data_IF_439481819214
#
_entry.id   IF_439481819214
#
_cell.length_a   1.000
_cell.length_b   1.000
_cell.length_c   1.000
_cell.angle_alpha   90.00
_cell.angle_beta   90.00
_cell.angle_gamma   90.00
#
_symmetry.space_group_name_H-M   'P 1'
#
loop_
_entity.id
_entity.type
_entity.pdbx_description
1 polymer ?
#
# COMPACT_ATOMS: atom_id res chain seq x y z
N UNK A 1 -46.75 2.40 -74.56
CA UNK A 1 -45.36 2.67 -75.35
C UNK A 1 -44.25 2.57 -73.83
N UNK A 2 -43.37 1.35 -73.83
CA UNK A 2 -42.36 0.86 -73.29
C UNK A 2 -42.69 0.00 -73.15
N UNK A 3 -41.48 -1.03 -72.54
CA UNK A 3 -41.12 -2.79 -72.37
C UNK A 3 -41.22 -2.94 -71.17
N UNK A 4 -41.52 -4.28 -70.80
CA UNK A 4 -42.04 -4.91 -69.25
C UNK A 4 -43.43 -4.24 -68.57
N UNK A 5 -44.45 -4.08 -69.09
CA UNK A 5 -45.81 -3.98 -68.67
C UNK A 5 -46.60 -5.30 -68.48
N UNK A 6 -47.68 -5.23 -68.05
CA UNK A 6 -48.79 -6.24 -68.15
C UNK A 6 -49.91 -4.99 -67.58
N UNK A 7 -51.19 -5.36 -69.01
CA UNK A 7 -52.34 -4.47 -69.27
C UNK A 7 -52.75 -3.32 -69.96
N UNK A 8 -53.66 -3.27 -70.11
CA UNK A 8 -53.88 -2.23 -71.02
C UNK A 8 -54.43 -0.73 -70.80
N UNK A 9 -53.73 0.13 -71.48
CA UNK A 9 -53.47 1.62 -71.78
C UNK A 9 -52.58 1.91 -71.32
N UNK A 10 -51.29 1.33 -71.32
CA UNK A 10 -49.88 2.00 -70.13
C UNK A 10 -48.65 2.54 -71.25
N UNK A 11 -48.18 3.51 -70.82
CA UNK A 11 -47.05 4.32 -71.28
C UNK A 11 -46.34 4.33 -70.56
N UNK A 12 -45.15 3.49 -70.44
CA UNK A 12 -43.70 3.25 -69.73
C UNK A 12 -42.81 2.31 -69.99
N UNK A 13 -41.57 2.30 -69.26
CA UNK A 13 -40.65 1.40 -69.34
C UNK A 13 -40.98 0.57 -67.91
N UNK A 14 -41.71 -1.03 -68.17
CA UNK A 14 -41.00 -1.57 -66.87
C UNK A 14 -40.14 -3.30 -67.28
N UNK A 15 -40.11 -3.90 -66.39
CA UNK A 15 -39.39 -5.16 -66.39
C UNK A 15 -37.83 -4.88 -66.09
N UNK A 16 -37.37 -3.09 -65.73
CA UNK A 16 -35.86 -2.94 -65.57
C UNK A 16 -35.47 -3.82 -63.65
N UNK A 17 -36.44 -4.13 -63.02
CA UNK A 17 -35.93 -4.48 -62.00
C UNK A 17 -36.39 -5.70 -61.70
N UNK A 18 -35.63 -6.49 -60.89
CA UNK A 18 -35.76 -8.12 -60.37
C UNK A 18 -36.19 -8.02 -59.01
N UNK A 19 -37.28 -9.00 -58.37
CA UNK A 19 -37.52 -8.95 -56.90
C UNK A 19 -38.80 -7.97 -56.95
N UNK A 20 -38.62 -7.47 -55.53
CA UNK A 20 -40.29 -6.53 -55.10
C UNK A 20 -40.27 -5.58 -54.82
N UNK A 21 -41.20 -4.82 -54.79
CA UNK A 21 -40.97 -3.36 -54.29
C UNK A 21 -40.63 -2.40 -54.43
N UNK A 22 -39.55 -2.88 -55.73
CA UNK A 22 -38.10 -1.80 -56.04
C UNK A 22 -39.07 -0.54 -57.04
N UNK A 23 -38.35 0.59 -56.61
CA UNK A 23 -38.79 1.86 -57.10
C UNK A 23 -37.14 2.28 -58.18
N UNK A 24 -37.70 2.70 -59.50
CA UNK A 24 -36.38 3.09 -60.55
C UNK A 24 -36.38 2.28 -61.49
N UNK A 25 -34.87 1.92 -61.81
CA UNK A 25 -34.28 1.23 -62.64
C UNK A 25 -33.21 0.50 -62.57
N UNK A 26 -33.14 -1.15 -63.07
CA UNK A 26 -31.84 -1.94 -63.01
C UNK A 26 -31.45 -2.23 -61.20
N UNK A 27 -32.32 -2.26 -60.46
CA UNK A 27 -32.57 -2.41 -59.09
C UNK A 27 -32.60 -4.17 -59.09
N UNK A 28 -32.14 -4.90 -58.43
CA UNK A 28 -32.15 -6.13 -58.23
C UNK A 28 -32.55 -6.88 -56.39
N UNK A 29 -33.16 -7.58 -56.24
CA UNK A 29 -33.90 -7.88 -54.69
C UNK A 29 -34.93 -7.15 -54.46
N UNK A 30 -35.18 -6.15 -53.02
CA UNK A 30 -36.38 -5.97 -52.48
C UNK A 30 -36.41 -4.42 -51.63
N UNK A 31 -37.16 -3.86 -52.49
CA UNK A 31 -37.24 -2.37 -51.55
C UNK A 31 -36.22 -1.38 -51.63
N UNK A 32 -35.61 -1.65 -52.89
CA UNK A 32 -35.04 -0.38 -53.42
C UNK A 32 -35.29 0.35 -54.23
N UNK A 33 -35.08 1.94 -54.20
CA UNK A 33 -34.87 3.20 -54.52
C UNK A 33 -34.46 4.06 -55.14
N UNK A 34 -33.92 3.93 -56.58
CA UNK A 34 -33.19 4.42 -57.41
C UNK A 34 -32.67 3.91 -58.58
N UNK A 35 -30.93 3.59 -58.93
CA UNK A 35 -30.60 2.91 -59.76
C UNK A 35 -29.72 1.54 -59.58
N UNK A 36 -29.69 0.67 -60.18
CA UNK A 36 -28.71 -0.23 -60.01
C UNK A 36 -28.35 -0.84 -58.64
N UNK A 37 -29.50 -0.96 -57.72
CA UNK A 37 -28.96 -1.18 -56.66
C UNK A 37 -29.33 -2.72 -56.31
N UNK A 38 -28.64 -3.62 -55.45
CA UNK A 38 -28.34 -4.95 -55.31
C UNK A 38 -28.84 -5.29 -53.71
N UNK A 39 -29.55 -6.21 -53.54
CA UNK A 39 -29.85 -6.35 -52.01
C UNK A 39 -31.86 -5.78 -51.55
N UNK A 40 -31.75 -5.29 -50.19
CA UNK A 40 -32.52 -4.92 -49.77
C UNK A 40 -32.68 -3.32 -49.41
N UNK A 41 -33.79 -2.99 -49.25
CA UNK A 41 -34.05 -1.40 -48.72
C UNK A 41 -33.00 -0.18 -49.21
N UNK A 42 -32.00 -0.48 -50.18
CA UNK A 42 -30.73 0.71 -50.49
C UNK A 42 -31.56 1.57 -51.28
N UNK A 43 -31.21 2.95 -51.05
CA UNK A 43 -31.44 4.31 -51.58
C UNK A 43 -30.71 5.04 -51.82
N UNK A 44 -30.73 5.45 -53.48
CA UNK A 44 -29.84 6.19 -54.44
C UNK A 44 -28.74 5.20 -55.82
N UNK A 45 -27.90 4.81 -55.66
CA UNK A 45 -27.11 4.55 -57.04
C UNK A 45 -26.27 3.46 -56.79
N UNK A 46 -26.07 2.38 -57.28
CA UNK A 46 -25.32 1.24 -57.33
C UNK A 46 -25.13 0.95 -55.90
N UNK A 47 -25.44 0.85 -54.89
CA UNK A 47 -25.52 -0.19 -53.78
C UNK A 47 -25.96 -1.23 -53.65
N UNK A 48 -25.04 -1.77 -53.08
CA UNK A 48 -25.12 -3.35 -52.87
C UNK A 48 -25.58 -3.74 -51.08
N UNK A 49 -26.11 -4.64 -50.84
CA UNK A 49 -26.25 -5.37 -49.66
C UNK A 49 -27.34 -4.61 -49.07
N UNK A 50 -27.87 -4.01 -48.08
CA UNK A 50 -28.99 -3.43 -47.05
C UNK A 50 -28.61 -2.49 -46.40
N UNK A 51 -30.10 -1.46 -46.46
CA UNK A 51 -30.56 -0.64 -46.49
C UNK A 51 -29.14 0.72 -46.67
N UNK A 52 -28.12 0.61 -47.77
CA UNK A 52 -27.46 1.84 -47.51
C UNK A 52 -28.24 2.93 -48.56
N UNK A 53 -27.38 4.45 -48.29
CA UNK A 53 -28.10 5.29 -48.69
C UNK A 53 -26.90 5.92 -49.39
N UNK A 54 -27.05 6.55 -50.70
CA UNK A 54 -25.79 7.04 -51.64
C UNK A 54 -25.49 6.83 -52.78
N UNK A 55 -24.25 6.33 -53.23
CA UNK A 55 -23.68 5.93 -54.28
C UNK A 55 -22.76 5.01 -54.03
N UNK A 56 -23.07 4.08 -54.31
CA UNK A 56 -21.93 2.75 -54.74
C UNK A 56 -21.07 2.54 -53.25
N UNK A 57 -22.10 2.19 -52.41
CA UNK A 57 -21.69 1.67 -51.04
C UNK A 57 -21.68 0.22 -51.23
N UNK A 58 -21.27 -0.71 -50.32
CA UNK A 58 -21.32 -1.83 -50.33
C UNK A 58 -21.25 -2.60 -49.07
N UNK A 59 -22.38 -3.57 -48.18
CA UNK A 59 -22.60 -4.40 -47.29
C UNK A 59 -23.79 -3.56 -45.94
N UNK A 60 -23.91 -2.63 -45.31
CA UNK A 60 -25.14 -2.93 -44.42
C UNK A 60 -24.97 -0.95 -43.94
N UNK A 61 -26.18 -0.56 -44.01
CA UNK A 61 -26.56 0.32 -43.45
C UNK A 61 -25.39 1.85 -43.71
N UNK A 62 -24.82 1.67 -44.62
CA UNK A 62 -23.51 3.13 -44.89
C UNK A 62 -24.39 4.09 -45.58
N UNK A 63 -23.83 5.41 -45.19
CA UNK A 63 -24.80 6.48 -46.11
C UNK A 63 -22.87 7.29 -46.37
N UNK A 64 -23.52 7.61 -47.60
CA UNK A 64 -22.69 8.46 -48.22
C UNK A 64 -22.36 7.80 -49.82
N UNK A 65 -20.90 7.62 -49.89
CA UNK A 65 -20.09 7.47 -50.97
C UNK A 65 -19.14 6.60 -50.88
N UNK A 66 -19.09 5.38 -51.89
CA UNK A 66 -17.92 4.07 -51.60
C UNK A 66 -17.54 3.97 -50.57
N UNK A 67 -18.33 3.46 -49.61
CA UNK A 67 -18.56 3.02 -48.40
C UNK A 67 -18.46 1.16 -48.82
N UNK A 68 -17.78 1.04 -47.69
CA UNK A 68 -17.91 -0.61 -47.80
C UNK A 68 -17.45 -1.05 -45.96
N UNK A 69 -18.65 -1.64 -45.85
CA UNK A 69 -18.45 -2.83 -44.58
C UNK A 69 -19.97 -2.33 -43.93
N UNK A 70 -19.82 -1.85 -42.62
CA UNK A 70 -21.07 -1.16 -41.83
C UNK A 70 -21.50 -0.20 -41.34
N UNK A 71 -22.35 0.93 -41.52
CA UNK A 71 -22.92 1.51 -40.88
C UNK A 71 -21.42 3.22 -40.98
N UNK A 72 -21.10 3.18 -41.98
CA UNK A 72 -20.05 3.97 -42.10
C UNK A 72 -20.72 5.36 -42.82
N UNK A 73 -20.25 6.29 -42.61
CA UNK A 73 -21.01 7.88 -43.06
C UNK A 73 -19.49 8.52 -43.43
N UNK A 74 -20.15 9.03 -45.01
CA UNK A 74 -19.35 9.82 -45.88
C UNK A 74 -18.85 9.33 -46.64
N UNK A 75 -17.50 9.27 -46.98
CA UNK A 75 -16.69 8.75 -48.30
C UNK A 75 -15.77 7.41 -48.55
N UNK A 76 -15.74 6.79 -49.18
CA UNK A 76 -14.30 5.47 -49.04
C UNK A 76 -13.97 5.10 -47.80
N UNK A 77 -14.98 4.83 -46.90
CA UNK A 77 -14.38 4.19 -45.58
C UNK A 77 -14.72 2.67 -45.94
N UNK A 78 -13.97 2.02 -45.27
CA UNK A 78 -13.77 0.34 -45.56
C UNK A 78 -13.89 -0.37 -43.75
N UNK A 79 -14.56 -1.00 -43.43
CA UNK A 79 -15.59 -1.54 -42.21
C UNK A 79 -15.97 -0.98 -41.42
N UNK A 80 -16.14 -0.85 -40.53
CA UNK A 80 -17.71 -0.27 -39.94
C UNK A 80 -17.59 0.91 -38.73
N UNK A 81 -18.79 1.77 -38.89
CA UNK A 81 -18.87 2.74 -37.79
C UNK A 81 -17.78 3.79 -38.38
N UNK A 82 -17.20 3.97 -39.32
CA UNK A 82 -16.57 4.83 -38.90
C UNK A 82 -17.23 6.03 -39.97
N UNK A 83 -16.96 7.69 -39.55
CA UNK A 83 -17.33 8.78 -39.92
C UNK A 83 -16.18 9.49 -40.67
N UNK A 84 -16.62 10.16 -41.96
CA UNK A 84 -15.94 10.86 -42.75
C UNK A 84 -14.88 10.14 -44.07
N UNK A 85 -13.54 10.10 -44.20
CA UNK A 85 -13.16 9.83 -45.64
C UNK A 85 -11.90 9.35 -45.46
N UNK A 86 -11.66 8.20 -46.14
CA UNK A 86 -10.90 7.56 -46.22
C UNK A 86 -10.01 6.52 -44.90
N UNK A 87 -11.40 6.75 -43.99
CA UNK A 87 -10.64 5.60 -43.07
C UNK A 87 -10.86 4.06 -43.12
N UNK A 88 -9.83 3.16 -42.26
CA UNK A 88 -9.87 1.70 -42.74
C UNK A 88 -9.94 1.41 -41.26
N UNK A 89 -10.90 0.42 -41.36
CA UNK A 89 -11.03 -0.36 -39.39
C UNK A 89 -12.25 -0.16 -39.05
N UNK A 90 -12.18 0.64 -37.76
CA UNK A 90 -13.23 0.60 -37.38
C UNK A 90 -13.36 1.79 -36.66
N UNK A 91 -15.04 2.49 -36.13
CA UNK A 91 -15.19 3.55 -34.91
C UNK A 91 -14.21 4.68 -35.52
N UNK A 92 -13.37 4.84 -36.44
CA UNK A 92 -13.08 5.99 -36.67
C UNK A 92 -13.53 7.22 -36.99
N UNK A 93 -13.34 8.36 -36.73
CA UNK A 93 -14.22 9.80 -36.92
C UNK A 93 -12.66 11.10 -37.87
N UNK A 94 -13.04 11.24 -38.58
CA UNK A 94 -12.25 12.21 -39.40
C UNK A 94 -11.73 11.53 -40.94
N UNK A 95 -10.48 11.84 -41.32
CA UNK A 95 -10.30 11.43 -42.88
C UNK A 95 -9.27 10.85 -42.32
N UNK A 96 -8.95 10.06 -43.49
CA UNK A 96 -7.39 9.15 -43.65
C UNK A 96 -6.74 8.60 -42.40
N UNK A 97 -7.55 7.73 -41.74
CA UNK A 97 -7.25 6.94 -40.29
C UNK A 97 -7.53 5.40 -40.72
N UNK A 98 -6.25 5.11 -40.86
CA UNK A 98 -6.12 3.24 -40.87
C UNK A 98 -6.08 2.97 -39.73
N UNK A 99 -6.75 1.79 -38.59
CA UNK A 99 -6.74 1.11 -37.61
C UNK A 99 -8.16 1.88 -36.78
N UNK A 100 -8.69 1.83 -35.58
CA UNK A 100 -9.74 1.69 -34.59
C UNK A 100 -9.86 2.90 -33.72
N UNK A 101 -10.62 3.64 -33.85
CA UNK A 101 -10.69 4.33 -32.96
C UNK A 101 -9.99 5.43 -32.75
N UNK A 102 -9.39 5.86 -34.02
CA UNK A 102 -9.01 6.95 -34.45
C UNK A 102 -10.27 8.56 -34.28
N UNK A 103 -9.37 9.56 -33.73
CA UNK A 103 -10.19 10.78 -33.82
C UNK A 103 -9.22 11.92 -34.70
N UNK A 104 -9.63 12.35 -35.74
CA UNK A 104 -9.00 13.60 -36.53
C UNK A 104 -8.47 12.93 -37.51
N UNK A 105 -7.63 13.59 -37.97
CA UNK A 105 -6.81 13.06 -39.43
C UNK A 105 -5.27 12.46 -40.10
N UNK A 106 -5.52 11.47 -40.53
CA UNK A 106 -4.04 11.18 -40.92
C UNK A 106 -3.07 10.19 -39.85
N UNK A 107 -4.17 9.76 -38.75
CA UNK A 107 -3.68 8.98 -37.75
C UNK A 107 -3.65 7.54 -38.11
N UNK A 108 -2.58 7.41 -37.89
CA UNK A 108 -2.13 5.93 -38.43
C UNK A 108 -1.77 4.75 -37.24
N UNK A 109 -2.46 3.19 -36.70
CA UNK A 109 -2.69 2.89 -35.53
C UNK A 109 -3.75 3.00 -35.07
N UNK A 110 -4.10 2.74 -33.70
CA UNK A 110 -5.30 2.79 -32.82
C UNK A 110 -4.95 4.10 -31.74
N UNK A 111 -6.73 4.44 -31.59
CA UNK A 111 -7.09 5.06 -30.40
C UNK A 111 -6.68 6.54 -30.42
N UNK A 112 -5.61 7.08 -31.56
CA UNK A 112 -5.20 8.16 -31.71
C UNK A 112 -6.27 9.17 -31.90
N UNK A 113 -5.89 10.21 -30.92
CA UNK A 113 -6.68 11.76 -30.92
C UNK A 113 -5.56 12.92 -31.99
N UNK A 114 -6.48 13.40 -32.66
CA UNK A 114 -5.37 14.72 -33.39
C UNK A 114 -4.48 14.72 -34.56
N UNK A 115 -3.52 14.80 -35.53
CA UNK A 115 -3.06 14.84 -36.78
C UNK A 115 -1.83 14.24 -37.03
N UNK A 116 -1.45 13.25 -37.65
CA UNK A 116 -0.91 12.95 -38.42
C UNK A 116 -0.07 12.47 -37.53
N UNK A 117 -0.41 11.61 -36.30
CA UNK A 117 -0.16 10.60 -35.29
C UNK A 117 0.34 9.12 -35.64
N UNK A 118 1.74 8.35 -35.44
CA UNK A 118 1.78 7.06 -35.66
C UNK A 118 2.23 6.39 -34.65
N UNK A 119 1.51 5.09 -34.58
CA UNK A 119 1.17 4.14 -33.46
C UNK A 119 0.05 4.33 -32.49
N UNK A 120 0.18 4.22 -31.42
CA UNK A 120 -1.27 3.87 -30.57
C UNK A 120 -1.35 4.83 -29.66
N UNK A 121 -2.43 5.51 -29.09
CA UNK A 121 -2.60 6.07 -27.56
C UNK A 121 -2.23 7.31 -27.92
N UNK A 122 -1.81 8.13 -29.10
CA UNK A 122 -1.31 9.46 -29.06
C UNK A 122 -2.20 10.56 -28.82
N UNK A 123 -2.16 11.44 -28.43
CA UNK A 123 -2.54 12.86 -28.47
C UNK A 123 -1.92 14.01 -28.78
N UNK A 124 -2.60 14.55 -29.72
CA UNK A 124 -1.74 15.87 -30.28
C UNK A 124 -1.35 15.54 -31.82
N UNK A 125 -0.39 15.85 -32.60
CA UNK A 125 0.13 15.64 -33.63
C UNK A 125 1.72 15.46 -34.19
N UNK A 126 1.79 14.50 -35.29
CA UNK A 126 3.07 14.68 -35.80
C UNK A 126 3.54 13.96 -34.68
N UNK A 127 3.17 12.81 -34.09
CA UNK A 127 3.95 12.00 -33.23
C UNK A 127 4.45 10.66 -33.92
N UNK A 128 5.53 9.93 -33.74
CA UNK A 128 5.39 8.77 -33.84
C UNK A 128 6.26 7.90 -32.92
N UNK A 129 5.31 6.75 -32.08
CA UNK A 129 5.65 5.71 -31.06
C UNK A 129 4.65 5.82 -30.30
N UNK A 130 4.08 5.00 -29.55
CA UNK A 130 3.10 4.80 -28.42
C UNK A 130 3.00 5.81 -27.36
N UNK A 131 1.51 6.08 -26.82
CA UNK A 131 1.11 6.81 -26.05
C UNK A 131 1.92 8.72 -25.14
N UNK A 132 2.17 8.98 -26.37
CA UNK A 132 2.53 10.25 -26.54
C UNK A 132 1.37 11.48 -26.16
N UNK A 133 1.66 12.86 -25.36
CA UNK A 133 0.47 13.68 -25.34
C UNK A 133 1.83 14.49 -25.63
N UNK A 134 1.33 15.38 -27.25
CA UNK A 134 1.99 16.71 -27.31
C UNK A 134 2.10 16.77 -29.07
N UNK A 135 3.30 17.73 -29.13
CA UNK A 135 3.65 17.24 -30.56
C UNK A 135 4.96 16.99 -30.99
N UNK A 136 4.87 16.11 -32.42
CA UNK A 136 6.70 16.28 -33.34
C UNK A 136 7.39 15.28 -32.15
N UNK A 137 6.38 13.88 -31.55
CA UNK A 137 7.30 13.56 -30.56
C UNK A 137 7.48 12.29 -31.51
N UNK A 138 8.91 11.60 -30.88
CA UNK A 138 9.74 10.96 -31.96
C UNK A 138 9.60 9.36 -30.50
N UNK A 139 9.21 8.32 -30.57
CA UNK A 139 9.52 7.72 -29.24
C UNK A 139 8.09 7.33 -28.21
N UNK A 140 8.56 6.85 -27.25
CA UNK A 140 6.84 6.28 -26.53
C UNK A 140 7.28 6.93 -25.58
N UNK A 141 6.24 7.64 -24.67
CA UNK A 141 5.26 8.11 -23.17
C UNK A 141 6.04 9.30 -22.97
N UNK A 142 6.02 9.96 -24.45
CA UNK A 142 6.71 11.62 -24.88
C UNK A 142 5.28 12.41 -24.04
N UNK A 143 5.38 13.37 -23.05
CA UNK A 143 4.81 14.69 -22.82
C UNK A 143 3.57 14.33 -21.90
N UNK A 144 3.80 13.61 -21.27
CA UNK A 144 3.11 12.66 -20.17
C UNK A 144 3.38 13.40 -19.26
N UNK A 145 1.85 13.75 -18.05
CA UNK A 145 2.02 14.57 -16.79
C UNK A 145 2.42 13.75 -15.93
N UNK A 146 3.09 13.47 -14.82
CA UNK A 146 3.36 12.84 -13.71
C UNK A 146 2.25 12.51 -13.13
N UNK A 147 1.68 11.15 -13.10
CA UNK A 147 0.83 10.73 -12.46
C UNK A 147 1.46 9.33 -11.76
N UNK A 148 1.37 8.98 -10.39
CA UNK A 148 1.44 7.90 -9.85
C UNK A 148 0.51 7.15 -8.98
N UNK A 149 0.24 6.00 -9.20
CA UNK A 149 -1.16 5.56 -8.76
C UNK A 149 -0.92 3.94 -8.16
N UNK A 150 -0.95 4.34 -6.52
CA UNK A 150 -0.29 3.01 -6.23
C UNK A 150 -1.23 1.99 -5.26
N UNK A 151 -1.74 1.21 -5.77
CA UNK A 151 -3.04 0.45 -4.89
C UNK A 151 -2.67 -0.67 -3.61
N UNK A 152 -3.07 0.17 -2.27
CA UNK A 152 -2.29 -0.64 -1.15
C UNK A 152 -3.62 -1.51 -0.49
N UNK A 153 -3.36 -2.98 -0.51
CA UNK A 153 -3.93 -3.48 0.26
C UNK A 153 -3.58 -3.73 1.76
N UNK A 154 -4.43 -2.97 2.64
CA UNK A 154 -4.05 -3.76 4.04
C UNK A 154 -3.65 -5.25 4.70
N UNK A 155 -2.93 -5.67 5.44
CA UNK A 155 -2.90 -7.08 5.69
C UNK A 155 -4.40 -7.01 6.36
N UNK A 156 -4.37 -8.49 5.65
CA UNK A 156 -5.60 -9.27 6.23
C UNK A 156 -5.10 -10.23 7.58
N UNK A 157 -6.30 -9.99 8.66
CA UNK A 157 -5.33 -10.60 9.78
C UNK A 157 -6.48 -11.76 10.06
N UNK A 158 -5.43 -12.91 10.26
CA UNK A 158 -5.61 -14.30 10.00
C UNK A 158 -5.55 -14.86 12.13
N UNK A 159 -6.82 -15.34 11.97
CA UNK A 159 -7.39 -16.15 13.71
C UNK A 159 -7.40 -17.68 13.11
N UNK A 160 -6.43 -18.72 13.45
CA UNK A 160 -6.73 -20.24 13.31
C UNK A 160 -6.24 -20.16 15.02
N UNK A 161 -8.37 -20.79 15.32
CA UNK A 161 -8.18 -21.26 16.59
C UNK A 161 -7.85 -23.06 16.19
N UNK A 162 -6.97 -23.98 16.94
CA UNK A 162 -7.28 -25.16 17.32
C UNK A 162 -7.82 -25.10 18.55
N UNK A 163 -8.55 -25.79 19.09
CA UNK A 163 -8.94 -26.50 20.58
C UNK A 163 -8.94 -27.96 20.79
N UNK A 164 -8.11 -28.49 21.90
CA UNK A 164 -8.31 -29.55 22.31
C UNK A 164 -8.29 -29.75 23.70
N UNK A 165 -8.95 -31.16 24.33
CA UNK A 165 -9.00 -31.51 25.57
C UNK A 165 -7.49 -32.03 26.06
N UNK A 166 -6.91 -31.36 27.02
CA UNK A 166 -5.94 -31.66 27.77
C UNK A 166 -6.06 -32.30 29.22
N UNK A 167 -5.75 -33.35 28.81
CA UNK A 167 -6.03 -34.38 29.68
C UNK A 167 -4.57 -35.28 30.63
N UNK A 168 -3.87 -35.08 31.24
CA UNK A 168 -2.24 -35.33 31.53
C UNK A 168 -2.29 -36.22 32.59
N UNK A 169 -2.42 -37.84 32.77
CA UNK A 169 -2.37 -37.88 34.34
C UNK A 169 -1.08 -38.49 34.45
N UNK A 170 -0.44 -37.39 35.82
CA UNK A 170 0.53 -37.58 36.72
C UNK A 170 0.54 -39.14 37.64
N UNK A 171 1.65 -40.18 37.08
CA UNK A 171 1.63 -41.05 37.74
C UNK A 171 2.70 -40.96 38.61
N UNK A 172 3.00 -41.43 39.70
CA UNK A 172 4.73 -41.60 40.01
C UNK A 172 4.57 -41.92 41.88
N UNK A 173 5.28 -42.54 42.15
CA UNK A 173 5.55 -43.10 43.50
C UNK A 173 6.54 -41.85 44.38
N UNK A 174 6.61 -41.50 45.43
CA UNK A 174 7.01 -41.43 46.82
C UNK A 174 8.27 -42.40 47.14
N UNK A 175 9.25 -42.30 46.69
CA UNK A 175 10.05 -43.82 47.28
C UNK A 175 11.21 -43.25 48.03
N UNK A 176 11.49 -43.97 49.15
CA UNK A 176 12.79 -43.79 49.84
C UNK A 176 12.70 -43.12 51.40
N UNK A 177 11.28 -42.43 51.32
CA UNK A 177 10.93 -42.23 52.97
C UNK A 177 11.27 -43.00 53.90
N UNK A 178 12.23 -42.90 54.74
CA UNK A 178 12.28 -43.56 56.19
C UNK A 178 12.45 -42.48 57.36
N UNK A 179 12.52 -43.33 58.41
CA UNK A 179 12.57 -42.18 59.51
C UNK A 179 13.63 -43.05 60.07
N UNK A 180 14.93 -42.36 60.25
CA UNK A 180 16.11 -42.86 60.34
C UNK A 180 16.03 -43.52 62.35
N UNK A 181 16.79 -44.73 62.66
CA UNK A 181 17.14 -44.84 63.81
C UNK A 181 17.34 -44.25 64.99
N UNK A 182 16.11 -44.31 66.08
CA UNK A 182 16.43 -43.34 67.48
C UNK A 182 15.67 -44.09 68.79
N UNK A 183 17.06 -43.55 69.62
CA UNK A 183 16.46 -44.44 71.09
C UNK A 183 15.53 -43.18 72.01
N UNK A 184 14.67 -44.05 72.63
CA UNK A 184 14.08 -43.45 73.55
C UNK A 184 14.75 -43.39 74.78
N UNK A 185 15.26 -42.38 75.61
CA UNK A 185 16.03 -42.20 76.51
C UNK A 185 15.32 -41.06 77.49
N UNK A 186 15.69 -41.04 79.03
CA UNK A 186 15.75 -40.68 79.78
C UNK A 186 15.93 -38.61 79.48
N UNK A 187 17.42 -38.49 79.37
CA UNK A 187 18.45 -37.63 79.11
C UNK A 187 19.28 -37.58 78.18
N UNK A 188 20.23 -36.83 78.06
CA UNK A 188 20.58 -36.85 76.59
C UNK A 188 21.44 -38.08 76.57
N UNK A 189 22.21 -38.65 77.21
CA UNK A 189 23.02 -39.97 77.32
C UNK A 189 22.54 -41.27 77.81
N UNK A 190 21.69 -41.03 79.37
CA UNK A 190 21.22 -41.80 79.99
C UNK A 190 19.93 -42.48 79.93
N UNK A 191 20.11 -44.05 80.72
CA UNK A 191 19.29 -44.77 81.16
C UNK A 191 17.85 -43.93 81.43
N UNK A 192 16.46 -44.76 81.41
CA UNK A 192 15.29 -44.40 81.64
C UNK A 192 15.52 -43.91 83.21
N UNK A 193 15.18 -43.25 83.99
CA UNK A 193 15.22 -43.36 85.12
C UNK A 193 13.85 -43.43 85.83
N UNK A 194 13.52 -44.88 86.69
CA UNK A 194 12.32 -45.09 87.28
C UNK A 194 12.59 -44.78 88.82
N UNK A 195 11.98 -43.23 89.73
CA UNK A 195 11.48 -43.28 90.57
C UNK A 195 10.45 -43.66 91.22
N UNK A 196 10.46 -44.96 92.30
CA UNK A 196 9.63 -45.58 92.73
C UNK A 196 10.14 -44.88 94.33
N UNK A 197 8.69 -44.57 95.19
CA UNK A 197 8.99 -44.15 96.72
C UNK A 197 7.80 -45.07 97.07
N UNK A 198 9.09 -45.90 97.67
CA UNK A 198 7.91 -46.63 98.75
C UNK A 198 7.67 -45.93 100.22
N UNK A 199 6.63 -45.52 100.50
CA UNK A 199 6.19 -44.84 101.67
C UNK A 199 5.74 -45.83 102.76
N UNK A 200 6.42 -46.48 103.72
CA UNK A 200 6.56 -46.95 104.96
C UNK A 200 6.04 -46.67 106.69
N UNK A 201 4.42 -46.26 107.10
CA UNK A 201 4.34 -45.70 107.98
C UNK A 201 3.99 -46.67 109.36
N UNK A 202 4.49 -46.47 110.38
CA UNK A 202 4.28 -46.94 111.26
C UNK A 202 4.50 -45.72 112.55
N UNK A 203 3.89 -46.34 114.02
CA UNK A 203 3.39 -45.66 115.09
C UNK A 203 4.50 -45.82 116.28
N UNK A 204 4.76 -45.08 116.83
CA UNK A 204 6.42 -45.00 117.94
C UNK A 204 5.59 -45.74 118.88
N UNK A 205 4.38 -45.82 119.23
CA UNK A 205 3.62 -46.33 120.28
C UNK A 205 3.46 -45.39 121.73
N UNK A 206 2.43 -45.00 122.45
CA UNK A 206 2.33 -44.11 123.55
C UNK A 206 3.08 -44.48 124.23
N UNK A 207 3.41 -43.60 125.60
CA UNK A 207 4.13 -44.24 127.24
C UNK A 207 3.06 -43.17 127.81
N UNK A 208 2.72 -43.92 128.99
CA UNK A 208 1.90 -43.17 130.37
C UNK A 208 2.72 -42.80 131.42
N UNK A 209 3.37 -41.74 131.89
CA UNK A 209 3.43 -41.12 132.95
C UNK A 209 2.75 -40.80 134.00
N UNK A 210 2.82 -41.89 135.00
CA UNK A 210 2.17 -41.70 136.39
C UNK A 210 2.96 -40.41 137.19
N UNK A 211 2.10 -39.80 137.52
CA UNK A 211 2.39 -38.80 138.53
C UNK A 211 1.63 -38.77 139.82
N UNK A 212 2.60 -38.68 141.00
CA UNK A 212 2.27 -38.98 141.99
C UNK A 212 2.18 -37.76 143.02
N UNK A 213 0.80 -37.48 143.89
CA UNK A 213 1.01 -35.84 144.58
C UNK A 213 0.77 -36.33 146.39
N UNK A 214 -0.25 -37.39 146.51
CA UNK A 214 -0.92 -38.02 148.14
C UNK A 214 -0.97 -39.55 147.60
N UNK A 215 -1.07 -40.11 148.67
CA UNK A 215 -1.85 -41.74 149.13
C UNK A 215 -3.25 -41.47 148.27
N UNK A 216 -4.09 -40.56 148.20
CA UNK A 216 -5.48 -40.44 147.43
C UNK A 216 -5.35 -39.52 146.41
N UNK A 217 -4.77 -39.44 145.43
CA UNK A 217 -4.52 -38.67 144.63
C UNK A 217 -3.37 -38.87 143.86
N UNK A 218 -3.82 -39.98 142.51
CA UNK A 218 -2.90 -40.62 141.50
C UNK A 218 -3.17 -40.56 140.38
N UNK A 219 -3.02 -39.80 139.06
CA UNK A 219 -3.46 -39.99 138.09
C UNK A 219 -2.23 -39.87 137.17
N UNK A 220 -2.50 -40.87 135.86
CA UNK A 220 -1.79 -41.12 134.70
C UNK A 220 -1.81 -40.32 133.40
N UNK A 221 -0.73 -40.06 133.14
CA UNK A 221 -1.08 -38.89 131.77
C UNK A 221 -0.67 -39.52 130.35
N UNK A 222 -1.49 -40.14 129.92
CA UNK A 222 -1.15 -40.83 128.39
C UNK A 222 -0.40 -40.01 127.57
N UNK A 223 0.72 -40.31 127.30
CA UNK A 223 1.24 -39.36 126.02
C UNK A 223 0.87 -40.34 124.56
N UNK A 224 0.36 -40.18 123.92
CA UNK A 224 0.15 -41.21 122.47
C UNK A 224 1.76 -41.09 121.52
N UNK A 225 1.83 -41.74 121.15
CA UNK A 225 3.10 -42.49 119.96
C UNK A 225 2.78 -41.73 118.67
N UNK A 226 4.17 -40.97 118.29
CA UNK A 226 4.26 -40.17 117.07
C UNK A 226 3.88 -40.91 116.14
N UNK A 227 3.53 -41.12 114.84
CA UNK A 227 3.67 -41.69 113.30
C UNK A 227 5.36 -41.65 113.11
N UNK A 228 5.51 -42.59 112.49
CA UNK A 228 7.19 -42.48 112.03
C UNK A 228 6.62 -42.63 110.20
N UNK A 229 6.65 -41.93 109.32
CA UNK A 229 7.03 -42.38 107.96
C UNK A 229 8.55 -42.74 107.68
N UNK A 230 8.51 -43.82 106.83
CA UNK A 230 10.09 -44.25 106.45
C UNK A 230 9.78 -43.96 105.04
N UNK A 231 10.50 -42.85 104.43
CA UNK A 231 10.51 -42.96 102.69
C UNK A 231 11.48 -43.36 102.06
N UNK A 232 11.73 -44.58 101.35
CA UNK A 232 12.54 -45.46 100.43
C UNK A 232 12.88 -45.13 99.25
N UNK A 233 13.51 -44.38 98.82
CA UNK A 233 13.70 -43.98 97.48
C UNK A 233 15.14 -45.19 96.65
N UNK A 234 13.83 -45.83 96.26
CA UNK A 234 14.61 -46.77 94.96
C UNK A 234 15.01 -45.94 93.56
N UNK A 235 16.18 -45.61 93.73
CA UNK A 235 17.12 -45.08 92.18
C UNK A 235 17.56 -46.52 91.41
N UNK A 236 16.40 -47.09 90.09
CA UNK A 236 16.56 -47.61 89.58
C UNK A 236 16.23 -46.76 87.92
N UNK A 237 17.20 -47.97 86.65
CA UNK A 237 16.92 -46.64 85.70
C UNK A 237 16.88 -48.13 84.57
N UNK A 238 16.28 -47.99 83.42
CA UNK A 238 16.10 -49.12 82.43
C UNK A 238 16.90 -48.30 81.00
N UNK A 239 17.18 -49.41 80.25
CA UNK A 239 17.75 -48.91 79.17
C UNK A 239 17.09 -48.50 78.28
N UNK A 240 17.91 -47.64 77.35
CA UNK A 240 17.19 -47.26 76.06
C UNK A 240 16.77 -48.21 75.41
N UNK A 241 15.71 -47.32 74.83
CA UNK A 241 14.45 -48.39 73.94
C UNK A 241 15.09 -47.99 72.51
N UNK A 242 15.95 -48.94 71.80
CA UNK A 242 16.26 -48.82 70.36
C UNK A 242 14.73 -49.10 69.33
N UNK A 243 14.82 -48.14 68.39
CA UNK A 243 13.38 -48.38 67.50
C UNK A 243 14.65 -47.95 66.28
N UNK A 244 14.39 -49.29 65.82
CA UNK A 244 14.73 -49.64 64.40
C UNK A 244 14.58 -48.82 63.33
N UNK A 245 15.03 -48.62 61.96
CA UNK A 245 14.52 -47.82 61.19
C UNK A 245 13.53 -47.96 60.33
N UNK A 246 12.42 -47.03 60.05
CA UNK A 246 10.98 -47.73 59.86
C UNK A 246 11.02 -47.00 58.57
N UNK A 247 10.67 -48.16 57.39
CA UNK A 247 10.47 -47.38 56.02
C UNK A 247 9.24 -47.39 56.10
N UNK A 248 8.60 -46.52 55.16
CA UNK A 248 7.34 -46.14 54.57
C UNK A 248 7.19 -46.30 53.06
N UNK A 249 6.49 -47.45 53.19
CA UNK A 249 6.08 -48.04 51.76
C UNK A 249 5.47 -46.76 50.73
N UNK A 250 5.90 -47.46 49.22
CA UNK A 250 5.48 -46.64 48.21
C UNK A 250 4.40 -45.82 48.37
N UNK A 251 4.51 -44.19 48.62
CA UNK A 251 3.05 -43.46 48.96
C UNK A 251 2.46 -43.52 46.82
N UNK A 252 1.55 -43.63 46.41
CA UNK A 252 1.37 -43.32 45.27
C UNK A 252 0.58 -42.09 45.25
N UNK A 253 1.18 -41.29 43.84
CA UNK A 253 0.50 -39.98 43.06
C UNK A 253 0.09 -39.92 42.48
N UNK A 254 -1.06 -39.94 42.55
CA UNK A 254 -2.33 -40.12 41.21
C UNK A 254 -2.85 -38.31 41.37
N UNK A 255 -2.28 -37.61 40.45
CA UNK A 255 -2.73 -36.69 40.10
C UNK A 255 -3.10 -36.23 38.68
N UNK A 256 -4.17 -35.64 38.50
CA UNK A 256 -4.23 -35.38 36.86
C UNK A 256 -4.67 -33.77 37.03
N UNK A 257 -3.50 -33.30 36.06
CA UNK A 257 -3.66 -31.88 35.65
C UNK A 257 -4.57 -31.37 34.07
N UNK A 258 -5.59 -30.62 34.70
CA UNK A 258 -6.99 -30.79 33.40
C UNK A 258 -8.00 -31.57 33.77
N UNK A 259 -9.06 -31.60 33.15
CA UNK A 259 -10.12 -32.31 33.18
C UNK A 259 -10.82 -32.56 31.77
N UNK A 260 -11.98 -33.23 31.80
CA UNK A 260 -12.78 -33.42 30.57
C UNK A 260 -12.77 -32.26 29.62
N UNK A 261 -13.37 -31.22 30.65
CA UNK A 261 -13.92 -29.77 30.26
C UNK A 261 -12.41 -28.99 29.75
N UNK A 262 -11.02 -29.49 30.18
CA UNK A 262 -10.00 -27.81 29.91
C UNK A 262 -9.68 -27.86 28.76
N UNK A 263 -10.25 -26.84 28.16
CA UNK A 263 -9.71 -26.37 26.85
C UNK A 263 -8.36 -25.89 27.05
N UNK A 264 -7.49 -26.35 26.06
CA UNK A 264 -5.80 -25.66 26.20
C UNK A 264 -6.35 -24.58 24.60
N UNK A 265 -6.30 -23.31 24.97
CA UNK A 265 -6.96 -22.68 23.35
C UNK A 265 -5.20 -22.22 23.45
N UNK A 266 -4.64 -22.62 21.68
CA UNK A 266 -3.59 -22.10 21.25
C UNK A 266 -3.99 -21.12 20.12
N UNK A 267 -4.07 -20.09 20.47
CA UNK A 267 -3.97 -18.98 19.14
C UNK A 267 -2.65 -18.38 18.63
N UNK A 268 -2.92 -18.66 17.69
CA UNK A 268 -1.87 -18.00 16.85
C UNK A 268 -2.44 -16.97 15.73
N UNK A 269 -1.74 -15.69 16.18
CA UNK A 269 -2.08 -14.35 15.33
C UNK A 269 -1.17 -14.60 14.69
N UNK A 270 -1.25 -14.06 13.12
CA UNK A 270 -0.75 -14.09 11.93
C UNK A 270 -1.54 -13.09 11.16
N UNK A 271 -0.42 -11.83 10.04
CA UNK A 271 -0.94 -11.17 9.65
C UNK A 271 -0.55 -11.99 7.93
N UNK A 272 -1.33 -11.95 7.19
CA UNK A 272 -1.11 -11.77 5.88
C UNK A 272 -0.67 -10.73 5.35
N UNK A 273 1.03 -10.33 5.11
CA UNK A 273 1.48 -8.80 4.62
C UNK A 273 0.59 -8.04 3.74
N UNK A 274 0.70 -7.06 3.85
CA UNK A 274 0.16 -6.42 3.05
C UNK A 274 1.15 -6.26 1.46
N UNK A 275 -0.20 -5.93 0.38
CA UNK A 275 0.66 -6.07 -0.33
C UNK A 275 0.43 -4.86 -0.90
N UNK A 276 1.56 -4.08 -1.62
CA UNK A 276 1.23 -2.51 -2.65
C UNK A 276 1.65 -3.19 -3.87
N UNK A 277 0.83 -2.97 -4.83
CA UNK A 277 0.75 -3.27 -6.71
C UNK A 277 0.98 -1.70 -6.95
N UNK A 278 2.29 -1.52 -7.80
CA UNK A 278 2.31 -0.27 -8.50
C UNK A 278 1.43 -0.68 -9.80
N UNK A 279 0.57 0.36 -9.91
CA UNK A 279 -0.58 -0.10 -11.34
C UNK A 279 -0.37 0.80 -12.86
N UNK A 280 0.83 1.69 -12.19
CA UNK A 280 1.09 2.34 -13.22
C UNK A 280 2.09 3.57 -12.79
N UNK A 281 3.21 3.71 -13.30
CA UNK A 281 4.39 4.75 -13.31
C UNK A 281 4.90 5.48 -14.38
N UNK A 282 4.57 6.84 -14.48
CA UNK A 282 4.85 7.53 -15.62
C UNK A 282 5.69 8.35 -15.17
N UNK A 283 7.06 8.43 -15.59
CA UNK A 283 8.12 9.42 -15.18
C UNK A 283 7.40 10.58 -15.60
N UNK A 284 8.40 11.73 -15.26
CA UNK A 284 8.24 13.33 -15.71
C UNK A 284 8.42 13.92 -16.97
N UNK A 285 8.07 13.84 -17.50
CA UNK A 285 8.46 14.21 -19.49
C UNK A 285 8.84 15.59 -19.34
N UNK A 286 10.27 15.73 -19.50
CA UNK A 286 10.88 17.35 -19.97
C UNK A 286 9.56 17.84 -20.91
N UNK A 287 9.70 19.24 -20.55
CA UNK A 287 8.94 20.18 -21.31
C UNK A 287 9.07 20.04 -22.61
N UNK A 288 8.34 20.78 -23.63
CA UNK A 288 8.00 20.11 -25.56
C UNK A 288 9.59 20.73 -26.07
N UNK A 289 10.44 19.93 -26.50
CA UNK A 289 12.00 20.35 -27.66
C UNK A 289 12.98 20.80 -25.92
N UNK A 290 12.58 19.85 -25.00
CA UNK A 290 14.11 20.46 -23.88
C UNK A 290 15.21 19.35 -24.33
N UNK A 291 16.21 20.11 -24.52
CA UNK A 291 17.50 19.06 -24.40
C UNK A 291 18.58 19.46 -22.72
N UNK A 292 17.67 18.87 -21.46
CA UNK A 292 18.91 19.43 -20.66
C UNK A 292 18.39 18.14 -19.67
N UNK A 293 19.83 18.28 -18.89
CA UNK A 293 20.01 16.95 -17.89
C UNK A 293 18.98 16.91 -16.91
N UNK A 294 18.51 17.87 -16.58
CA UNK A 294 17.32 17.34 -15.37
C UNK A 294 16.19 17.81 -15.93
N UNK A 295 14.97 17.23 -15.56
CA UNK A 295 13.58 17.58 -15.94
C UNK A 295 13.88 19.01 -16.38
N UNK A 296 13.27 19.82 -17.20
CA UNK A 296 12.82 21.31 -17.24
C UNK A 296 11.28 21.70 -17.90
N UNK A 297 10.49 22.21 -17.49
CA UNK A 297 9.37 22.76 -18.21
C UNK A 297 9.04 23.74 -19.08
N UNK A 298 7.80 23.96 -20.17
CA UNK A 298 8.20 24.59 -20.72
C UNK A 298 8.58 24.16 -22.63
N UNK A 299 9.23 25.16 -23.42
CA UNK A 299 9.20 25.07 -24.74
C UNK A 299 10.73 25.16 -24.90
N UNK A 300 11.84 24.10 -25.91
CA UNK A 300 13.37 24.89 -26.25
C UNK A 300 14.06 25.17 -25.25
N UNK A 301 14.29 24.18 -23.65
CA UNK A 301 15.17 25.10 -22.67
C UNK A 301 16.38 23.86 -22.91
N UNK A 302 17.46 24.31 -22.30
CA UNK A 302 18.55 22.96 -22.97
C UNK A 302 19.51 23.41 -21.44
N UNK A 303 21.03 22.82 -21.16
CA UNK A 303 21.61 22.22 -20.41
C UNK A 303 21.17 22.13 -19.42
N UNK A 304 21.82 21.89 -17.91
CA UNK A 304 22.00 21.16 -16.83
C UNK A 304 20.49 20.62 -16.16
N UNK A 305 19.75 21.62 -16.49
CA UNK A 305 18.19 21.49 -16.42
C UNK A 305 17.46 22.54 -15.47
N UNK A 306 16.65 22.33 -14.60
CA UNK A 306 15.56 22.67 -13.86
C UNK A 306 15.25 23.72 -14.09
N UNK A 307 15.10 24.03 -15.83
CA UNK A 307 14.45 25.41 -16.15
C UNK A 307 13.34 25.28 -16.76
N UNK A 308 12.67 26.75 -17.16
CA UNK A 308 11.63 26.78 -17.36
C UNK A 308 10.93 28.28 -18.27
N UNK A 309 9.45 27.50 -19.09
CA UNK A 309 9.27 28.58 -20.16
C UNK A 309 10.44 28.62 -21.39
N UNK A 310 10.35 29.49 -22.60
CA UNK A 310 10.80 29.30 -23.54
C UNK A 310 12.20 29.68 -23.77
N UNK A 311 12.84 28.44 -24.23
CA UNK A 311 14.30 29.18 -25.31
C UNK A 311 15.41 29.36 -23.74
N UNK A 312 15.27 28.60 -22.79
CA UNK A 312 15.99 29.17 -21.34
C UNK A 312 17.53 28.04 -22.11
N UNK A 313 18.92 28.27 -20.94
CA UNK A 313 19.60 27.65 -21.29
C UNK A 313 20.26 27.71 -20.51
N UNK A 314 20.72 26.67 -19.29
CA UNK A 314 22.01 26.57 -18.12
C UNK A 314 20.86 25.80 -16.85
N UNK A 315 21.43 25.91 -15.53
CA UNK A 315 20.53 25.52 -14.42
C UNK A 315 19.63 26.34 -13.95
N UNK A 316 18.55 26.18 -13.59
CA UNK A 316 17.86 26.73 -12.67
C UNK A 316 16.88 28.35 -13.15
N UNK A 317 16.72 28.02 -14.57
CA UNK A 317 16.97 29.31 -15.19
C UNK A 317 15.57 29.32 -16.00
N UNK A 318 14.56 30.47 -15.47
CA UNK A 318 13.66 30.74 -16.32
C UNK A 318 13.09 32.01 -16.59
N UNK A 319 12.10 31.83 -18.00
CA UNK A 319 11.52 33.17 -18.29
C UNK A 319 11.54 32.98 -19.86
N UNK A 320 11.62 33.21 -20.99
CA UNK A 320 11.67 33.70 -22.02
C UNK A 320 13.15 34.31 -22.59
N UNK A 321 13.86 32.90 -23.41
CA UNK A 321 15.61 33.13 -23.26
C UNK A 321 16.23 33.69 -22.64
N UNK A 322 16.25 33.11 -20.60
CA UNK A 322 16.83 33.59 -19.76
C UNK A 322 18.11 33.07 -19.76
N UNK A 323 19.36 32.83 -19.27
CA UNK A 323 21.02 32.33 -18.79
C UNK A 323 21.06 32.15 -17.65
N UNK A 324 20.35 32.15 -16.49
CA UNK A 324 20.56 31.63 -15.16
C UNK A 324 21.38 32.96 -14.02
N UNK A 325 21.75 32.40 -12.91
CA UNK A 325 23.15 33.42 -12.32
C UNK A 325 24.41 33.32 -13.43
N UNK A 326 24.90 34.38 -13.95
CA UNK A 326 25.49 34.13 -15.77
C UNK A 326 24.29 34.63 -16.41
N UNK A 327 23.25 35.35 -16.38
CA UNK A 327 21.99 35.38 -17.13
C UNK A 327 22.66 36.79 -18.55
N UNK A 328 22.06 35.90 -19.30
CA UNK A 328 22.45 36.74 -20.38
C UNK A 328 21.63 36.83 -21.73
N UNK A 329 21.01 38.07 -22.60
CA UNK A 329 20.20 37.89 -23.42
C UNK A 329 19.36 39.27 -23.87
N UNK A 330 18.26 39.64 -23.82
CA UNK A 330 17.41 40.90 -23.96
C UNK A 330 16.72 40.80 -22.70
N UNK A 331 16.50 42.24 -21.91
CA UNK A 331 16.13 41.71 -20.58
C UNK A 331 17.01 41.12 -19.00
N UNK A 332 17.96 41.10 -19.35
CA UNK A 332 18.37 40.57 -18.49
C UNK A 332 18.43 40.94 -16.68
N UNK A 333 18.13 40.43 -15.46
CA UNK A 333 17.61 40.84 -14.11
C UNK A 333 18.26 40.12 -13.06
N UNK A 334 18.74 40.43 -11.80
CA UNK A 334 18.56 40.02 -10.64
C UNK A 334 19.78 39.18 -10.44
N UNK A 335 20.81 39.02 -10.76
CA UNK A 335 21.55 37.67 -10.18
C UNK A 335 23.13 38.85 -10.42
N UNK A 336 24.36 37.94 -9.28
CA UNK A 336 25.54 38.37 -9.63
C UNK A 336 26.79 37.95 -11.07
N UNK A 337 26.82 38.84 -12.02
CA UNK A 337 27.54 38.84 -13.09
C UNK A 337 26.16 38.22 -14.06
N UNK A 338 25.69 39.52 -14.58
CA UNK A 338 24.55 39.93 -15.16
C UNK A 338 25.21 40.34 -16.98
N UNK A 339 24.98 39.77 -17.97
CA UNK A 339 25.28 40.29 -19.20
C UNK A 339 24.75 40.55 -20.60
N UNK A 340 24.40 41.90 -21.45
CA UNK A 340 23.63 41.62 -22.24
C UNK A 340 23.07 43.00 -22.73
N UNK A 341 21.66 43.36 -23.18
CA UNK A 341 21.74 44.34 -24.36
C UNK A 341 20.61 45.48 -23.16
N UNK A 342 19.88 45.33 -22.11
CA UNK A 342 19.66 46.06 -20.65
C UNK A 342 19.88 44.70 -19.44
N UNK A 343 20.41 45.23 -18.45
CA UNK A 343 20.94 44.50 -17.41
C UNK A 343 20.87 45.29 -16.07
N UNK A 344 20.28 44.50 -15.15
CA UNK A 344 19.72 45.39 -14.20
C UNK A 344 20.06 44.09 -13.04
N UNK A 345 21.37 44.21 -12.32
CA UNK A 345 21.90 43.62 -11.50
C UNK A 345 23.53 44.16 -10.62
N UNK A 346 24.04 43.47 -9.70
CA UNK A 346 25.25 43.76 -9.01
C UNK A 346 26.69 43.86 -9.72
N UNK A 347 27.20 42.87 -10.81
CA UNK A 347 28.09 42.77 -11.48
C UNK A 347 28.06 42.45 -12.48
N UNK A 348 28.14 43.43 -13.15
CA UNK A 348 27.14 43.67 -14.87
C UNK A 348 28.42 44.20 -15.98
N UNK A 349 28.12 43.53 -17.07
CA UNK A 349 28.66 43.72 -18.26
C UNK A 349 28.18 43.68 -19.56
N UNK A 350 27.89 44.75 -20.64
CA UNK A 350 27.03 44.97 -21.68
C UNK A 350 26.47 46.48 -22.26
N UNK A 351 25.26 46.78 -22.91
CA UNK A 351 24.73 47.57 -23.22
C UNK A 351 23.99 47.91 -22.04
N UNK A 352 23.84 49.18 -21.97
CA UNK A 352 22.59 49.72 -20.69
C UNK A 352 22.69 48.77 -19.65
N UNK A 353 23.53 49.29 -18.60
CA UNK A 353 23.97 48.23 -17.72
C UNK A 353 23.25 49.10 -16.50
N UNK A 354 22.46 48.82 -15.73
CA UNK A 354 21.76 49.68 -14.29
C UNK A 354 21.71 48.82 -13.21
N UNK A 355 22.87 49.35 -11.78
CA UNK A 355 23.19 48.80 -11.02
C UNK A 355 21.57 49.01 -9.69
N UNK A 356 21.41 48.08 -9.27
CA UNK A 356 19.67 47.68 -8.78
C UNK A 356 20.28 48.39 -7.03
N UNK A 357 21.30 48.04 -6.48
CA UNK A 357 21.86 48.81 -5.40
C UNK A 357 22.46 50.34 -5.30
N UNK A 358 22.39 50.84 -4.44
CA UNK A 358 22.21 52.23 -4.18
C UNK A 358 24.15 52.25 -4.22
N UNK A 359 24.12 53.92 -4.60
CA UNK A 359 25.84 53.94 -4.98
C UNK A 359 26.42 53.72 -4.34
N UNK A 360 26.49 53.51 -2.85
CA UNK A 360 27.40 52.89 -1.28
C UNK A 360 27.99 51.82 -1.77
N UNK A 361 26.86 50.44 -1.96
CA UNK A 361 27.59 48.78 -2.33
C UNK A 361 28.49 48.89 -3.39
N UNK A 362 29.05 48.66 -3.39
CA UNK A 362 30.06 47.99 -4.32
C UNK A 362 29.88 46.66 -5.54
N UNK A 363 29.69 46.82 -6.83
CA UNK A 363 29.74 46.44 -7.59
C UNK A 363 30.43 46.42 -8.97
N UNK A 364 30.88 45.67 -9.71
CA UNK A 364 31.77 45.92 -10.95
C UNK A 364 30.91 45.93 -12.24
N UNK A 365 30.70 46.92 -12.60
CA UNK A 365 29.89 47.56 -14.08
C UNK A 365 30.60 47.78 -14.78
N UNK A 366 30.42 47.03 -16.20
CA UNK A 366 31.92 47.44 -17.27
C UNK A 366 30.55 47.16 -18.90
N UNK A 367 30.81 48.24 -19.41
CA UNK A 367 30.06 48.06 -20.89
C UNK A 367 29.91 49.54 -21.51
N UNK A 368 28.83 49.62 -22.10
CA UNK A 368 28.45 51.13 -22.78
C UNK A 368 26.89 51.57 -22.26
N UNK A 369 27.03 52.75 -22.16
CA UNK A 369 25.56 53.03 -21.35
C UNK A 369 25.08 52.43 -20.17
N UNK A 370 26.38 52.82 -18.77
CA UNK A 370 26.54 52.43 -17.64
C UNK A 370 25.75 52.90 -16.53
N UNK A 371 25.09 52.95 -15.68
CA UNK A 371 24.83 53.65 -14.60
C UNK A 371 24.75 52.52 -13.23
N UNK A 372 25.56 53.54 -12.24
CA UNK A 372 25.91 52.83 -10.51
C UNK A 372 26.95 53.26 -10.33
N UNK A 373 27.54 51.90 -9.71
CA UNK A 373 29.13 52.86 -8.58
C UNK A 373 30.19 51.47 -9.27
N UNK A 374 31.52 52.21 -9.56
CA UNK A 374 32.71 51.49 -9.44
C UNK A 374 32.62 50.62 -11.19
N UNK A 375 32.12 51.75 -12.27
CA UNK A 375 31.53 51.80 -13.79
C UNK A 375 32.84 52.03 -14.15
N UNK A 376 33.33 51.03 -15.49
CA UNK A 376 34.29 51.15 -16.63
C UNK A 376 33.62 50.91 -17.86
N UNK A 377 33.91 51.91 -18.45
CA UNK A 377 33.97 51.72 -20.07
C UNK A 377 33.33 53.37 -20.40
N UNK A 378 32.52 53.64 -21.32
CA UNK A 378 31.65 54.61 -22.13
C UNK A 378 30.56 55.00 -21.58
N UNK A 379 30.12 56.41 -21.87
CA UNK A 379 28.46 56.72 -21.33
C UNK A 379 28.76 56.21 -19.97
N UNK A 380 28.65 56.87 -18.77
CA UNK A 380 29.23 56.58 -17.74
C UNK A 380 28.05 57.37 -17.08
N UNK A 381 27.35 57.08 -16.07
CA UNK A 381 26.27 57.77 -15.10
C UNK A 381 26.24 57.55 -14.14
N UNK A 382 27.17 57.70 -12.84
CA UNK A 382 27.45 57.47 -11.39
C UNK A 382 29.00 57.20 -11.40
N UNK A 383 29.34 56.34 -10.30
CA UNK A 383 30.87 56.41 -9.56
C UNK A 383 31.98 55.43 -10.23
N UNK A 384 33.00 56.23 -10.98
CA UNK A 384 34.06 55.57 -11.37
C UNK A 384 34.87 55.04 -10.50
N UNK A 385 35.42 53.99 -10.38
CA UNK A 385 36.90 53.65 -10.13
C UNK A 385 37.91 54.64 -9.23
#
# INVERSE_FOLDING_TARGET
>A
MGIGLTGDHQVGFGGWNSGSGNVGLFNSGSNNVGFFNSGTGNFGIGNSGEFNTGIANSGMANSGVFNSGVLNTGWANAGSYNSGGFNAGSLNTGSFNPGHTNTGSYNTGDLNTGYANTGDLNTGAFNSGDANNGLFWRGDGQGLMQADYTLNIPPIPLTLGASGILKLPITGNITGLSVNPFTIHGDTTSAIPVNLSLIVDGESGGITIPIHVTDEIHFDVPISGLPITITVPLNSSLDPIQIPQIRISDIPLNLTLGSDNTMLNVGIAGNIGGITVPVFHFPAAPGFGNTTNAPSSGFFNSGDGSASGFGNMGDTISGFWNIGAHASGFENYGGELLSGLTNLGNAMSGIANTNALGLSVAGVISGLANTGSRLSGFFLTGSVP
#
